data_IF_139448394251
#
_entry.id   IF_139448394251
#
_cell.length_a   1.000
_cell.length_b   1.000
_cell.length_c   1.000
_cell.angle_alpha   90.00
_cell.angle_beta   90.00
_cell.angle_gamma   90.00
#
_symmetry.space_group_name_H-M   'P 1'
#
loop_
_entity.id
_entity.type
_entity.pdbx_description
1 polymer ?
#
# COMPACT_ATOMS: atom_id res chain seq x y z
N UNK A 1 14.49 0.17 -8.21
CA UNK A 1 14.35 0.20 -7.42
C UNK A 1 14.89 -0.82 -6.89
N UNK A 2 13.86 -2.16 -6.82
CA UNK A 2 14.97 -3.62 -6.49
C UNK A 2 16.54 -3.77 -6.88
N UNK A 3 17.09 -4.35 -6.04
CA UNK A 3 18.28 -4.23 -5.76
C UNK A 3 18.83 -5.54 -7.51
N UNK A 4 19.70 -5.09 -8.08
CA UNK A 4 20.61 -6.31 -8.89
C UNK A 4 19.47 -5.74 -10.12
N UNK A 5 18.65 -4.84 -10.14
CA UNK A 5 17.63 -4.61 -11.63
C UNK A 5 18.03 -3.67 -13.13
N UNK A 6 18.45 -4.25 -13.79
CA UNK A 6 19.16 -3.40 -14.84
C UNK A 6 18.16 -3.20 -16.02
N UNK A 7 18.54 -2.44 -17.17
CA UNK A 7 17.93 -2.54 -18.22
C UNK A 7 17.37 -3.80 -19.45
N UNK A 8 18.01 -5.14 -18.98
CA UNK A 8 18.33 -5.89 -19.75
C UNK A 8 17.49 -7.34 -18.67
N UNK A 9 17.76 -6.82 -17.25
CA UNK A 9 16.74 -7.44 -16.35
C UNK A 9 15.24 -7.22 -16.98
N UNK A 10 15.06 -6.20 -16.81
CA UNK A 10 13.50 -5.66 -17.33
C UNK A 10 13.02 -5.72 -18.32
N UNK A 11 13.87 -5.95 -19.57
CA UNK A 11 13.40 -6.88 -20.71
C UNK A 11 13.25 -7.94 -20.51
N UNK A 12 13.71 -8.64 -20.18
CA UNK A 12 13.48 -10.06 -20.07
C UNK A 12 12.63 -10.45 -19.35
N UNK A 13 12.28 -9.87 -18.32
CA UNK A 13 10.59 -10.23 -17.26
C UNK A 13 9.53 -9.55 -17.84
N UNK A 14 10.07 -9.02 -18.84
CA UNK A 14 8.87 -8.10 -19.64
C UNK A 14 8.38 -9.09 -20.67
N UNK A 15 9.16 -9.62 -21.62
CA UNK A 15 8.91 -11.12 -22.08
C UNK A 15 7.94 -12.50 -21.73
N UNK A 16 8.29 -12.43 -19.64
CA UNK A 16 7.93 -13.30 -19.23
C UNK A 16 6.28 -11.97 -18.58
N UNK A 17 5.50 -11.10 -19.44
CA UNK A 17 4.51 -10.52 -18.51
C UNK A 17 4.87 -9.85 -16.78
N UNK A 18 5.68 -9.97 -16.79
CA UNK A 18 6.24 -9.16 -14.86
C UNK A 18 6.63 -7.54 -15.80
N UNK A 19 6.19 -7.00 -15.28
CA UNK A 19 5.95 -4.99 -15.68
C UNK A 19 5.96 -4.49 -14.38
N UNK A 20 5.04 -5.03 -13.13
CA UNK A 20 5.30 -4.25 -11.76
C UNK A 20 6.12 -4.88 -11.15
N UNK A 21 5.57 -4.27 -9.53
CA UNK A 21 6.00 -5.08 -8.23
C UNK A 21 5.30 -5.46 -7.61
N UNK A 22 4.27 -5.22 -7.82
CA UNK A 22 2.77 -6.35 -7.34
C UNK A 22 3.13 -7.75 -8.37
N UNK A 23 3.23 -7.48 -9.79
CA UNK A 23 3.07 -9.03 -10.03
C UNK A 23 4.26 -9.98 -9.94
N UNK A 24 5.50 -9.33 -9.21
CA UNK A 24 6.40 -10.08 -8.46
C UNK A 24 5.92 -10.56 -7.23
N UNK A 25 5.56 -9.99 -6.66
CA UNK A 25 4.38 -10.16 -5.20
C UNK A 25 3.90 -11.35 -5.24
N UNK A 26 3.36 -11.49 -6.62
CA UNK A 26 1.76 -12.01 -6.85
C UNK A 26 2.46 -13.60 -6.92
N UNK A 27 3.81 -14.03 -7.47
CA UNK A 27 4.57 -15.41 -8.29
C UNK A 27 4.89 -16.18 -6.87
N UNK A 28 4.36 -17.00 -6.61
CA UNK A 28 5.00 -18.20 -5.77
C UNK A 28 6.17 -18.32 -5.86
N UNK A 29 6.83 -18.39 -4.20
CA UNK A 29 8.52 -18.01 -4.22
C UNK A 29 9.42 -18.70 -5.04
N UNK A 30 8.92 -19.96 -5.22
CA UNK A 30 9.41 -21.03 -6.58
C UNK A 30 9.62 -20.11 -8.02
N UNK A 31 8.46 -19.91 -8.16
CA UNK A 31 8.40 -19.28 -9.85
C UNK A 31 8.89 -17.62 -9.71
N UNK A 32 8.75 -16.97 -8.38
CA UNK A 32 9.73 -15.55 -8.53
C UNK A 32 11.22 -15.69 -8.38
N UNK A 33 11.98 -16.68 -7.96
CA UNK A 33 13.22 -17.30 -7.68
C UNK A 33 13.22 -17.73 -9.54
N UNK A 34 12.99 -18.22 -9.76
CA UNK A 34 12.94 -18.95 -11.13
C UNK A 34 12.63 -17.97 -12.31
N UNK A 35 11.51 -16.69 -11.78
CA UNK A 35 11.73 -15.53 -13.12
C UNK A 35 13.25 -15.06 -12.70
N UNK A 36 13.79 -14.31 -11.25
CA UNK A 36 14.58 -13.22 -11.48
C UNK A 36 16.03 -14.17 -11.86
N UNK A 37 16.02 -15.71 -11.81
CA UNK A 37 17.76 -16.40 -12.15
C UNK A 37 17.01 -16.23 -14.06
N UNK A 38 16.03 -16.54 -14.15
CA UNK A 38 15.79 -17.18 -16.02
C UNK A 38 16.54 -14.93 -16.42
N UNK A 39 15.57 -14.32 -15.74
CA UNK A 39 16.43 -13.18 -16.41
C UNK A 39 17.80 -12.46 -15.91
N UNK A 40 18.57 -13.44 -15.29
CA UNK A 40 20.05 -13.33 -15.34
C UNK A 40 20.30 -12.75 -13.93
N UNK A 41 19.38 -12.80 -13.06
CA UNK A 41 20.12 -12.81 -11.48
C UNK A 41 20.73 -13.91 -11.07
N UNK A 42 21.81 -14.07 -10.18
CA UNK A 42 22.30 -15.13 -8.98
C UNK A 42 21.62 -15.43 -8.15
N UNK A 43 21.87 -16.96 -7.52
CA UNK A 43 21.03 -16.86 -6.50
C UNK A 43 20.55 -16.43 -5.87
N UNK A 44 22.05 -15.68 -5.26
CA UNK A 44 21.54 -14.18 -3.65
C UNK A 44 21.38 -13.15 -4.64
N UNK A 45 21.17 -13.07 -5.49
CA UNK A 45 20.59 -11.72 -6.07
C UNK A 45 18.90 -12.35 -5.81
N UNK A 46 18.62 -13.11 -6.35
CA UNK A 46 16.96 -13.80 -6.46
C UNK A 46 16.55 -13.79 -4.70
N UNK A 47 17.53 -14.09 -4.35
CA UNK A 47 17.07 -14.09 -2.82
C UNK A 47 17.33 -12.85 -2.03
N UNK A 48 18.09 -11.77 -2.33
CA UNK A 48 17.86 -10.40 -1.78
C UNK A 48 16.58 -9.46 -2.51
N UNK A 49 16.54 -9.90 -3.74
CA UNK A 49 14.86 -9.37 -3.81
C UNK A 49 14.13 -9.89 -3.61
N UNK A 50 13.66 -11.33 -3.16
CA UNK A 50 12.55 -11.62 -2.71
C UNK A 50 12.59 -11.18 -1.37
N UNK A 51 13.56 -10.80 -0.75
CA UNK A 51 13.47 -9.99 0.87
C UNK A 51 13.35 -8.99 0.44
N UNK A 52 13.41 -8.01 -0.30
CA UNK A 52 13.13 -7.05 -0.61
C UNK A 52 11.55 -6.90 -0.83
N UNK A 53 11.07 -7.82 -1.42
CA UNK A 53 9.75 -7.70 -1.79
C UNK A 53 8.82 -8.25 -0.85
N UNK A 54 8.85 -9.02 0.36
CA UNK A 54 8.91 -9.57 1.50
C UNK A 54 8.46 -7.79 2.35
N UNK A 55 9.62 -7.37 2.31
CA UNK A 55 9.32 -6.46 3.38
C UNK A 55 8.59 -5.18 2.74
N UNK A 56 8.02 -4.88 1.51
CA UNK A 56 7.30 -3.89 1.20
C UNK A 56 6.16 -3.77 1.88
N UNK A 57 5.83 -2.43 2.40
CA UNK A 57 4.19 -2.26 2.62
C UNK A 57 3.09 -2.35 2.29
N UNK A 58 1.80 -2.78 1.94
CA UNK A 58 0.71 -2.90 1.73
C UNK A 58 0.03 -2.43 2.60
N UNK A 59 -0.80 -0.49 1.91
CA UNK A 59 -1.68 0.14 2.97
C UNK A 59 -2.70 0.04 2.47
N UNK A 60 -3.61 -0.46 3.14
CA UNK A 60 -5.36 -0.06 2.41
C UNK A 60 -5.62 1.13 3.61
N UNK A 61 -6.54 2.07 3.29
CA UNK A 61 -6.91 3.16 3.87
C UNK A 61 -8.48 3.23 3.59
N UNK A 62 -8.96 3.48 4.40
CA UNK A 62 -10.40 3.91 4.54
C UNK A 62 -10.68 5.39 4.86
N UNK A 63 -11.64 6.11 4.51
CA UNK A 63 -11.90 7.70 4.59
C UNK A 63 -13.33 7.42 4.67
N UNK A 64 -13.83 8.73 5.94
CA UNK A 64 -15.02 8.93 5.86
C UNK A 64 -14.88 10.44 6.20
N UNK A 65 -16.00 11.15 5.77
CA UNK A 65 -16.27 12.92 6.02
C UNK A 65 -16.76 13.27 6.90
N UNK A 66 -17.07 13.51 7.84
CA UNK A 66 -18.35 13.86 8.39
C UNK A 66 -18.40 15.41 8.94
N UNK A 67 -19.81 16.11 9.25
CA UNK A 67 -19.80 17.24 10.22
C UNK A 67 -20.58 16.81 11.35
N UNK A 68 -19.86 17.43 12.82
CA UNK A 68 -20.07 17.24 14.04
C UNK A 68 -21.71 17.34 14.47
N UNK A 69 -22.76 16.95 14.34
CA UNK A 69 -24.00 16.87 14.83
C UNK A 69 -25.09 17.29 13.38
N UNK A 70 -24.26 17.02 12.19
CA UNK A 70 -25.56 17.54 10.81
C UNK A 70 -25.46 15.80 10.11
N UNK A 71 -26.15 15.85 9.26
CA UNK A 71 -26.42 14.72 8.60
C UNK A 71 -26.04 14.73 7.19
N UNK A 72 -25.61 16.37 6.58
CA UNK A 72 -25.33 16.08 5.73
C UNK A 72 -24.48 17.22 5.35
N UNK A 73 -23.44 17.28 4.63
CA UNK A 73 -22.77 18.45 4.76
C UNK A 73 -23.20 19.34 3.56
N UNK A 74 -23.05 20.87 4.54
CA UNK A 74 -22.92 22.24 3.46
C UNK A 74 -22.03 23.07 3.22
N UNK A 75 -22.16 23.81 2.35
CA UNK A 75 -21.11 24.77 1.98
C UNK A 75 -21.37 25.46 3.11
N UNK A 76 -19.36 26.09 3.57
CA UNK A 76 -19.13 26.97 4.55
C UNK A 76 -18.42 25.73 5.58
N UNK A 77 -18.89 24.61 5.79
CA UNK A 77 -18.66 23.64 6.80
C UNK A 77 -17.50 23.20 7.36
N UNK A 78 -17.46 23.68 8.42
CA UNK A 78 -15.74 22.29 8.95
C UNK A 78 -15.82 20.58 8.83
N UNK A 79 -15.71 20.07 7.94
CA UNK A 79 -15.33 19.22 7.25
C UNK A 79 -14.08 18.20 8.19
N UNK A 80 -14.54 17.12 9.08
CA UNK A 80 -13.48 16.77 9.30
C UNK A 80 -13.78 15.71 8.79
N UNK A 81 -12.18 15.23 8.07
CA UNK A 81 -12.03 13.79 7.75
C UNK A 81 -11.37 12.53 9.01
N UNK A 82 -12.10 11.53 8.79
CA UNK A 82 -11.62 10.44 9.74
C UNK A 82 -10.67 9.27 8.68
N UNK A 83 -9.46 9.34 8.85
CA UNK A 83 -8.91 8.31 8.33
C UNK A 83 -8.22 6.99 8.98
N UNK A 84 -8.93 5.85 8.21
CA UNK A 84 -8.45 4.38 9.35
C UNK A 84 -7.74 3.93 8.15
N UNK A 85 -5.92 3.55 8.91
CA UNK A 85 -5.30 2.22 8.11
C UNK A 85 -5.03 1.10 8.28
N UNK A 86 -4.76 0.61 7.77
CA UNK A 86 -4.04 -0.84 7.98
C UNK A 86 -2.79 -1.24 7.09
N UNK A 87 -2.07 -1.76 7.75
CA UNK A 87 -1.14 -2.02 7.09
C UNK A 87 -0.39 -3.60 7.07
N UNK A 88 -0.09 -3.71 5.94
CA UNK A 88 0.49 -5.66 5.61
C UNK A 88 1.57 -5.56 5.16
N UNK A 89 2.61 -6.60 5.37
CA UNK A 89 3.29 -7.05 4.26
C UNK A 89 3.08 -8.18 4.55
N UNK A 90 4.01 -9.25 2.77
CA UNK A 90 4.42 -10.59 2.67
C UNK A 90 5.23 -11.24 3.75
N UNK A 91 6.09 -10.64 4.25
CA UNK A 91 6.85 -10.76 5.69
C UNK A 91 6.14 -11.35 7.10
N UNK A 92 5.03 -10.32 6.91
CA UNK A 92 4.17 -11.06 8.16
C UNK A 92 3.51 -12.64 8.13
N UNK A 93 3.82 -13.05 7.39
CA UNK A 93 3.05 -14.92 7.12
C UNK A 93 4.75 -15.99 7.06
N UNK A 94 5.38 -14.95 7.34
CA UNK A 94 7.19 -15.97 7.68
C UNK A 94 6.73 -16.12 9.06
N UNK A 95 7.33 -17.77 9.05
CA UNK A 95 7.25 -18.08 10.36
C UNK A 95 8.59 -17.71 11.03
N UNK A 96 7.97 -17.35 12.23
CA UNK A 96 8.87 -16.55 13.19
C UNK A 96 9.36 -15.27 13.45
N UNK A 97 8.36 -14.97 12.70
CA UNK A 97 8.21 -13.06 12.32
C UNK A 97 7.21 -13.06 14.07
N UNK A 98 7.09 -13.13 14.39
CA UNK A 98 5.95 -13.10 15.78
C UNK A 98 6.58 -12.42 16.53
N UNK A 99 8.68 -13.07 16.62
CA UNK A 99 9.37 -11.96 17.71
C UNK A 99 9.43 -10.93 17.19
N UNK A 100 9.65 -10.26 16.19
CA UNK A 100 9.68 -9.08 15.34
C UNK A 100 8.63 -7.94 15.10
N UNK A 101 7.73 -8.84 15.39
CA UNK A 101 5.99 -8.15 15.22
C UNK A 101 5.78 -6.64 15.79
N UNK A 102 5.28 -5.84 14.95
CA UNK A 102 5.18 -4.31 15.23
C UNK A 102 4.09 -4.77 16.25
N UNK A 103 4.52 -4.21 17.85
CA UNK A 103 3.14 -4.22 18.71
C UNK A 103 2.61 -2.85 18.88
N UNK A 104 1.24 -3.01 19.51
CA UNK A 104 0.18 -1.57 19.35
C UNK A 104 0.70 -0.73 20.21
N UNK A 105 0.65 0.58 20.26
CA UNK A 105 1.36 1.50 21.52
C UNK A 105 3.27 0.85 21.44
N UNK A 106 3.55 0.72 20.96
CA UNK A 106 5.23 0.42 20.68
C UNK A 106 5.53 1.78 19.99
N UNK A 107 6.87 2.33 20.56
CA UNK A 107 7.55 3.28 19.75
C UNK A 107 8.57 3.16 19.16
N UNK A 108 8.79 1.70 18.63
CA UNK A 108 9.71 1.44 17.55
C UNK A 108 9.53 1.77 16.49
N UNK A 109 10.37 2.80 15.64
CA UNK A 109 9.59 2.62 14.36
C UNK A 109 10.07 1.50 13.16
N UNK A 110 9.57 1.09 12.11
CA UNK A 110 9.68 0.46 10.99
C UNK A 110 10.88 1.07 10.35
N UNK A 111 12.02 0.11 10.21
CA UNK A 111 13.04 0.20 9.50
C UNK A 111 12.71 0.27 7.68
N UNK A 112 13.00 1.08 6.95
CA UNK A 112 12.73 0.94 5.28
C UNK A 112 13.99 -0.23 5.35
N UNK A 113 13.97 -1.13 4.33
CA UNK A 113 14.55 -2.11 3.55
C UNK A 113 15.20 -1.71 2.35
N UNK A 114 16.25 -1.02 2.71
CA UNK A 114 16.42 0.25 1.91
C UNK A 114 18.94 -0.01 1.67
N UNK A 115 18.76 -1.65 0.78
CA UNK A 115 20.50 -2.10 1.00
C UNK A 115 21.22 -1.11 0.40
N UNK A 116 21.24 -0.68 -0.64
CA UNK A 116 21.83 0.72 -0.99
C UNK A 116 22.59 2.17 -0.66
N UNK A 117 21.37 2.30 1.06
CA UNK A 117 21.34 3.01 1.25
C UNK A 117 22.54 3.04 1.95
N UNK A 118 23.53 3.80 2.68
CA UNK A 118 24.55 3.41 3.32
C UNK A 118 23.62 3.86 5.22
N UNK A 119 23.16 4.70 5.01
CA UNK A 119 22.25 5.07 6.59
C UNK A 119 21.40 4.60 6.27
N UNK A 120 20.82 3.79 7.23
CA UNK A 120 19.34 3.03 7.59
C UNK A 120 18.64 4.06 7.85
N UNK A 121 17.45 4.30 7.66
CA UNK A 121 15.88 5.11 7.73
C UNK A 121 15.11 4.46 8.21
N UNK A 122 14.02 5.05 9.04
CA UNK A 122 12.35 4.85 9.35
C UNK A 122 11.57 5.00 8.27
N UNK A 123 10.85 3.96 8.38
CA UNK A 123 9.34 4.38 7.43
C UNK A 123 8.82 5.65 7.44
N UNK A 124 8.61 7.03 7.25
CA UNK A 124 8.50 8.14 7.35
C UNK A 124 7.03 8.09 6.07
N UNK A 125 5.76 8.27 6.52
CA UNK A 125 4.39 8.74 5.90
C UNK A 125 3.83 9.98 6.33
N UNK A 126 3.55 10.33 5.09
CA UNK A 126 2.90 11.85 4.38
C UNK A 126 1.69 11.48 4.37
N UNK A 127 0.51 11.66 4.93
CA UNK A 127 -0.87 12.11 4.57
C UNK A 127 -1.38 13.03 4.74
N UNK A 128 -1.84 13.53 2.92
CA UNK A 128 -2.08 14.43 1.96
C UNK A 128 -4.06 13.99 1.73
N UNK A 129 -4.29 15.00 2.23
CA UNK A 129 -6.19 15.37 1.86
C UNK A 129 -5.49 16.85 0.98
N UNK A 130 -6.01 16.51 -0.46
CA UNK A 130 -5.78 17.68 -1.75
C UNK A 130 -6.91 17.50 -2.44
N UNK A 131 -7.15 18.54 -3.28
CA UNK A 131 -7.90 19.30 -4.37
C UNK A 131 -7.37 19.06 -5.72
N UNK A 132 -7.31 17.93 -6.34
CA UNK A 132 -6.67 17.94 -7.55
C UNK A 132 -6.87 18.49 -8.66
N UNK A 133 -8.28 19.31 -8.54
CA UNK A 133 -8.66 19.58 -9.64
C UNK A 133 -8.08 21.74 -9.08
N UNK A 134 -7.65 21.96 -7.83
CA UNK A 134 -6.70 23.26 -8.18
C UNK A 134 -5.45 22.81 -7.77
N UNK A 135 -5.17 21.62 -7.60
CA UNK A 135 -3.71 21.42 -7.43
C UNK A 135 -3.36 21.98 -5.79
N UNK A 136 -4.59 22.18 -4.76
CA UNK A 136 -4.21 22.74 -3.62
C UNK A 136 -4.02 21.14 -2.35
N UNK A 137 -3.51 21.46 -1.47
CA UNK A 137 -3.89 21.04 -0.24
C UNK A 137 -4.09 21.40 0.64
N UNK A 138 -5.23 20.44 0.98
CA UNK A 138 -6.14 21.07 2.11
C UNK A 138 -5.89 20.74 3.63
N UNK A 139 -4.95 19.59 3.43
CA UNK A 139 -4.00 19.29 4.85
C UNK A 139 -3.19 17.82 4.92
N UNK A 140 -2.21 18.51 5.77
CA UNK A 140 -0.94 17.79 5.79
C UNK A 140 -0.85 16.92 6.99
N UNK A 141 -0.58 15.96 7.35
CA UNK A 141 0.05 15.09 8.89
C UNK A 141 0.98 14.49 8.20
N UNK A 142 2.32 14.35 9.18
CA UNK A 142 3.12 13.53 8.88
C UNK A 142 3.01 12.36 10.28
N UNK A 143 2.88 11.17 9.79
CA UNK A 143 2.38 9.91 10.65
C UNK A 143 3.57 8.57 10.52
N UNK A 144 3.10 7.99 11.53
CA UNK A 144 3.78 6.64 11.82
C UNK A 144 3.00 5.68 11.25
N UNK A 145 3.66 4.88 10.78
CA UNK A 145 2.32 3.49 10.65
C UNK A 145 2.36 2.25 11.20
N UNK A 146 3.36 2.38 12.94
CA UNK A 146 2.70 1.57 13.20
C UNK A 146 2.16 0.41 14.02
N UNK A 147 1.08 1.43 14.59
CA UNK A 147 -0.01 0.74 14.85
C UNK A 147 -0.90 0.36 13.73
N UNK A 148 -1.10 0.49 12.93
CA UNK A 148 -2.08 0.03 11.63
C UNK A 148 -1.36 -0.83 10.85
N UNK A 149 0.16 -1.30 11.17
CA UNK A 149 0.73 -2.41 10.95
C UNK A 149 0.65 -3.37 11.68
N UNK A 150 0.24 -2.93 13.18
CA UNK A 150 0.62 -3.59 14.35
C UNK A 150 -1.19 -4.55 14.01
N UNK A 151 -2.26 -3.93 13.69
CA UNK A 151 -3.16 -4.39 13.59
C UNK A 151 -3.35 -5.30 12.01
N UNK A 152 -2.46 -4.72 11.24
CA UNK A 152 -2.69 -5.69 9.99
C UNK A 152 -1.35 -6.98 10.39
N UNK A 153 -0.57 -6.92 10.85
CA UNK A 153 -0.79 -8.54 11.46
C UNK A 153 -1.29 -9.40 12.16
N UNK A 154 -1.85 -8.16 13.24
CA UNK A 154 -2.99 -9.13 14.23
C UNK A 154 -3.99 -10.17 13.52
N UNK A 155 -4.64 -8.65 12.65
CA UNK A 155 -5.95 -9.22 11.96
C UNK A 155 -5.90 -9.25 10.34
N UNK A 156 -4.91 -9.84 9.84
CA UNK A 156 -4.92 -9.99 8.55
C UNK A 156 -6.28 -10.30 7.57
N UNK A 157 -7.13 -11.08 8.34
CA UNK A 157 -8.61 -10.57 7.47
C UNK A 157 -9.24 -9.29 7.30
N UNK A 158 -8.94 -8.30 7.94
CA UNK A 158 -8.85 -6.95 7.14
C UNK A 158 -8.89 -7.06 6.37
N UNK A 159 -7.96 -6.71 5.96
CA UNK A 159 -7.10 -6.57 4.52
C UNK A 159 -8.05 -7.54 3.15
N UNK A 160 -8.48 -8.17 3.48
CA UNK A 160 -9.56 -9.26 2.17
C UNK A 160 -10.88 -8.67 2.21
N UNK A 161 -11.17 -8.35 3.82
CA UNK A 161 -12.74 -7.43 3.88
C UNK A 161 -12.64 -5.93 3.03
N UNK A 162 -11.02 -5.53 3.87
CA UNK A 162 -11.02 -3.71 3.10
C UNK A 162 -11.06 -4.01 1.63
N UNK A 163 -10.84 -4.67 1.20
CA UNK A 163 -10.52 -5.17 -0.80
C UNK A 163 -11.82 -5.74 -1.38
N UNK A 164 -12.68 -5.82 -0.62
CA UNK A 164 -13.75 -6.64 -1.10
C UNK A 164 -14.75 -5.50 -0.89
N UNK A 165 -14.94 -4.68 -0.04
CA UNK A 165 -16.23 -3.36 -0.22
C UNK A 165 -15.43 -2.44 -0.71
N UNK A 166 -13.73 -2.42 -1.28
CA UNK A 166 -13.68 -1.29 -2.39
C UNK A 166 -13.69 -1.35 -3.48
N UNK A 167 -13.47 -3.12 -3.79
CA UNK A 167 -14.33 -3.65 -4.99
C UNK A 167 -15.99 -4.20 -5.50
N UNK A 168 -16.65 -3.83 -4.26
CA UNK A 168 -18.18 -3.78 -4.12
C UNK A 168 -18.73 -2.25 -4.47
N UNK A 169 -17.95 -1.30 -3.72
CA UNK A 169 -18.31 0.06 -3.97
C UNK A 169 -17.92 0.87 -5.99
N UNK A 170 -17.13 -0.13 -6.38
CA UNK A 170 -16.69 0.06 -7.57
C UNK A 170 -17.76 -0.33 -9.03
N UNK A 171 -18.38 -1.00 -8.25
CA UNK A 171 -19.34 -2.33 -9.38
C UNK A 171 -20.97 -1.89 -9.39
N UNK A 172 -21.44 -0.69 -8.22
CA UNK A 172 -22.51 0.09 -8.06
C UNK A 172 -22.64 1.04 -9.06
N UNK A 173 -21.56 1.66 -9.99
CA UNK A 173 -21.77 2.88 -10.55
C UNK A 173 -21.76 2.40 -12.34
N UNK A 174 -22.65 1.75 -12.60
CA UNK A 174 -22.70 0.80 -14.14
C UNK A 174 -24.11 0.50 -14.83
N UNK A 175 -25.02 0.71 -13.99
CA UNK A 175 -26.55 0.48 -14.51
C UNK A 175 -27.47 1.49 -14.54
N UNK A 176 -27.56 2.43 -15.06
CA UNK A 176 -29.02 3.48 -14.81
C UNK A 176 -29.00 4.89 -15.24
N UNK A 177 -29.36 5.61 -16.38
CA UNK A 177 -29.23 6.58 -16.93
C UNK A 177 -29.99 7.36 -16.46
N UNK A 178 -29.54 8.89 -15.63
CA UNK A 178 -30.27 9.69 -15.15
C UNK A 178 -29.07 10.58 -14.91
N UNK A 179 -29.15 12.04 -15.70
CA UNK A 179 -29.01 13.38 -15.46
C UNK A 179 -29.30 13.79 -14.33
N UNK A 180 -27.93 14.51 -13.38
CA UNK A 180 -27.72 15.16 -11.83
C UNK A 180 -27.03 14.07 -11.16
N UNK A 181 -25.90 13.90 -10.62
CA UNK A 181 -25.16 13.80 -9.63
C UNK A 181 -23.97 13.43 -9.91
N UNK A 182 -22.98 14.86 -10.23
CA UNK A 182 -21.91 15.06 -10.09
C UNK A 182 -21.55 15.64 -8.41
N UNK A 183 -20.62 14.69 -7.64
CA UNK A 183 -20.01 15.62 -6.63
C UNK A 183 -19.81 14.28 -5.52
N UNK A 184 -18.94 13.88 -5.43
CA UNK A 184 -18.40 13.15 -4.35
C UNK A 184 -17.81 11.46 -4.57
N UNK A 185 -17.72 10.98 -5.50
CA UNK A 185 -16.27 10.06 -4.81
C UNK A 185 -15.07 10.08 -5.13
N UNK A 186 -14.00 10.65 -4.09
CA UNK A 186 -12.66 10.43 -4.47
C UNK A 186 -11.78 9.24 -4.08
N UNK A 187 -11.77 8.55 -5.94
CA UNK A 187 -11.38 7.54 -6.09
C UNK A 187 -10.07 7.49 -5.73
N UNK A 188 -8.98 6.78 -4.60
CA UNK A 188 -8.09 7.10 -3.99
C UNK A 188 -7.76 5.34 -4.20
N UNK A 189 -7.27 4.83 -5.33
CA UNK A 189 -6.58 3.52 -5.59
C UNK A 189 -5.23 4.13 -6.63
N UNK A 190 -3.96 4.70 -5.50
CA UNK A 190 -2.89 4.66 -6.83
C UNK A 190 -1.92 3.96 -6.49
N UNK A 191 -2.14 3.01 -7.30
CA UNK A 191 -0.93 2.03 -7.66
C UNK A 191 -0.16 3.04 -9.18
N UNK A 192 0.82 3.56 -8.85
CA UNK A 192 2.15 3.68 -9.33
C UNK A 192 3.41 4.15 -8.68
#
# INVERSE_FOLDING_TARGET
QLPHFDVDVLKKLKKRKIQSVKDLQELPSAELREALQAAGLSEAGAEEVATFLSTLPVVYCRAECEVTGEEEIMEGDVVKCRLQLLVTRPSHNTPGFEQQAPTRGSSKAIRAFTPNNPVPKDENWHILLVDSGSNAVLTWAKASLVEAEAVGFSRPELAEEWERQGAAGGNEAGDKGGKDADRGRSRALATA
#
